data_IF_761439983102
#
_entry.id   IF_761439983102
#
_cell.length_a   1.000
_cell.length_b   1.000
_cell.length_c   1.000
_cell.angle_alpha   90.00
_cell.angle_beta   90.00
_cell.angle_gamma   90.00
#
_symmetry.space_group_name_H-M   'P 1'
#
loop_
_entity.id
_entity.type
_entity.pdbx_description
1 polymer ?
#
# COMPACT_ATOMS: atom_id res chain seq x y z
N UNK A 1 7.45 -4.78 7.07
CA UNK A 1 7.31 -4.41 5.83
C UNK A 1 8.96 -4.70 5.44
N UNK A 2 9.42 -5.71 4.36
CA UNK A 2 11.03 -5.14 3.88
C UNK A 2 11.22 -4.07 3.18
N UNK A 3 10.33 -3.82 3.01
CA UNK A 3 10.56 -2.73 1.60
C UNK A 3 10.27 -1.06 2.60
N UNK A 4 11.54 -0.16 2.16
CA UNK A 4 12.03 1.32 2.57
C UNK A 4 11.54 2.05 1.22
N UNK A 5 10.41 3.01 1.49
CA UNK A 5 10.89 3.88 0.04
C UNK A 5 10.51 5.16 0.75
N UNK A 6 11.75 5.94 0.46
CA UNK A 6 12.31 7.06 0.09
C UNK A 6 12.33 8.12 -0.61
N UNK A 7 11.70 9.39 -0.38
CA UNK A 7 11.31 10.28 -1.50
C UNK A 7 11.76 11.68 -1.51
N UNK A 8 11.98 13.28 -2.14
CA UNK A 8 12.36 13.89 -1.78
C UNK A 8 10.62 14.90 -1.51
N UNK A 9 10.69 15.55 -0.57
CA UNK A 9 9.70 16.52 -0.24
C UNK A 9 10.14 17.95 -0.95
N UNK A 10 9.07 18.67 -0.77
CA UNK A 10 9.24 19.94 -1.65
C UNK A 10 10.08 20.93 -0.72
N UNK A 11 10.15 20.52 0.54
CA UNK A 11 11.01 20.99 1.29
C UNK A 11 12.77 20.88 0.70
N UNK A 12 12.91 19.83 -0.56
CA UNK A 12 13.95 19.44 -0.39
C UNK A 12 14.88 17.99 0.43
N UNK A 13 13.90 17.98 1.43
CA UNK A 13 14.45 16.90 2.73
C UNK A 13 14.11 15.74 1.84
N UNK A 14 15.05 14.53 2.64
CA UNK A 14 14.40 13.28 1.93
C UNK A 14 13.82 12.60 3.51
N UNK A 15 13.04 12.44 3.02
CA UNK A 15 11.92 11.30 4.09
C UNK A 15 11.71 10.04 3.56
N UNK A 16 12.10 9.08 4.34
CA UNK A 16 12.23 7.64 4.07
C UNK A 16 10.51 6.98 5.10
N UNK A 17 9.92 6.06 4.44
CA UNK A 17 8.88 5.37 4.72
C UNK A 17 9.10 4.03 5.07
N UNK A 18 8.57 2.89 6.02
CA UNK A 18 8.28 1.27 5.85
C UNK A 18 7.49 1.18 4.61
N UNK A 19 7.43 0.28 3.91
CA UNK A 19 6.39 0.05 2.55
C UNK A 19 6.62 1.07 1.31
N UNK A 20 5.94 0.84 0.23
CA UNK A 20 5.84 1.64 -0.90
C UNK A 20 4.57 2.29 -0.92
N UNK A 21 4.46 3.01 -2.42
CA UNK A 21 3.07 3.15 -2.35
C UNK A 21 2.60 2.93 -3.79
N UNK A 22 1.00 2.05 -3.16
CA UNK A 22 0.65 1.46 -4.43
C UNK A 22 -0.33 2.41 -5.36
N UNK A 23 -0.49 3.50 -5.15
CA UNK A 23 -1.31 4.48 -5.63
C UNK A 23 -1.72 5.58 -4.45
N UNK A 24 -2.63 6.83 -5.07
CA UNK A 24 -3.14 7.87 -3.93
C UNK A 24 -4.17 8.45 -4.64
N UNK A 25 -5.00 9.13 -4.10
CA UNK A 25 -6.14 9.38 -4.48
C UNK A 25 -6.47 11.21 -4.36
N UNK A 26 -6.85 12.16 -5.65
CA UNK A 26 -6.83 13.44 -5.42
C UNK A 26 -8.64 13.29 -4.83
N UNK A 27 -8.59 14.28 -4.00
CA UNK A 27 -10.36 14.45 -3.49
C UNK A 27 -10.78 15.64 -4.31
N UNK A 28 -11.98 15.48 -3.91
CA UNK A 28 -13.16 16.10 -4.70
C UNK A 28 -12.80 17.47 -4.79
N UNK A 29 -12.39 18.09 -3.95
CA UNK A 29 -11.69 19.42 -3.81
C UNK A 29 -10.40 19.89 -4.45
N UNK A 30 -9.94 18.76 -5.21
CA UNK A 30 -8.47 18.85 -5.81
C UNK A 30 -7.62 18.67 -5.18
N UNK A 31 -7.97 18.68 -3.86
CA UNK A 31 -6.20 18.37 -2.49
C UNK A 31 -5.58 17.11 -2.66
N UNK A 32 -4.56 17.54 -3.71
CA UNK A 32 -3.58 16.21 -3.63
C UNK A 32 -2.91 15.69 -2.02
N UNK A 33 -2.53 14.60 -1.75
CA UNK A 33 -1.96 14.14 -0.70
C UNK A 33 -0.71 13.31 -1.04
N UNK A 34 -0.02 13.12 -0.19
CA UNK A 34 0.79 12.06 -0.41
C UNK A 34 1.79 11.85 -1.87
N UNK A 35 1.88 11.17 -2.47
CA UNK A 35 2.19 11.09 -3.70
C UNK A 35 1.52 11.10 -4.73
N UNK A 36 0.56 11.73 -4.06
CA UNK A 36 0.20 12.71 -5.35
C UNK A 36 0.66 13.83 -6.21
N UNK A 37 1.01 14.01 -4.95
CA UNK A 37 1.85 16.21 -5.34
C UNK A 37 2.98 15.68 -5.76
N UNK A 38 3.82 14.48 -5.55
CA UNK A 38 5.60 13.98 -6.08
C UNK A 38 5.03 14.11 -7.68
N UNK A 39 4.33 13.74 -8.24
CA UNK A 39 3.30 13.35 -10.01
C UNK A 39 2.98 14.57 -10.28
N UNK A 40 2.98 15.37 -10.97
CA UNK A 40 2.67 16.17 -11.52
C UNK A 40 1.20 15.65 -12.37
N UNK A 41 1.18 14.69 -13.07
CA UNK A 41 0.09 13.91 -13.92
C UNK A 41 -0.79 13.71 -12.80
N UNK A 42 -1.02 13.57 -11.92
CA UNK A 42 -2.01 12.99 -10.62
C UNK A 42 -2.75 14.38 -10.03
N UNK A 43 -3.75 14.54 -11.29
CA UNK A 43 -4.63 15.88 -10.84
C UNK A 43 -5.94 16.03 -10.81
N UNK A 44 -6.17 15.13 -11.65
CA UNK A 44 -7.78 14.76 -11.98
C UNK A 44 -8.91 14.78 -10.11
N UNK A 45 -9.82 15.38 -9.92
CA UNK A 45 -10.27 15.68 -9.17
C UNK A 45 -11.04 14.35 -9.08
N UNK A 46 -11.29 13.62 -7.70
CA UNK A 46 -12.40 12.24 -7.48
C UNK A 46 -11.55 11.38 -8.37
N UNK A 47 -10.26 11.19 -8.21
CA UNK A 47 -9.65 10.32 -9.19
C UNK A 47 -8.34 9.59 -8.32
N UNK A 48 -8.93 7.87 -8.56
CA UNK A 48 -7.98 7.10 -8.16
C UNK A 48 -6.74 6.78 -9.00
N UNK A 49 -5.36 6.85 -8.78
CA UNK A 49 -4.30 6.85 -9.46
C UNK A 49 -3.31 5.44 -8.91
N UNK A 50 -3.09 4.17 -9.69
CA UNK A 50 -3.02 3.17 -9.00
C UNK A 50 -1.32 3.40 -9.59
N UNK A 51 -0.48 3.32 -9.33
CA UNK A 51 0.94 3.01 -9.95
C UNK A 51 1.59 2.08 -10.04
N UNK A 52 1.12 1.11 -9.11
CA UNK A 52 1.85 -0.18 -9.59
C UNK A 52 1.25 -1.25 -10.57
N UNK A 53 1.78 -1.58 -10.99
CA UNK A 53 2.03 -2.30 -11.83
C UNK A 53 2.55 -3.67 -11.29
N UNK A 54 1.85 -4.44 -9.97
CA UNK A 54 2.76 -5.72 -9.43
C UNK A 54 1.48 -6.87 -9.02
N UNK A 55 2.04 -7.70 -8.74
CA UNK A 55 1.34 -8.72 -8.26
C UNK A 55 1.74 -9.14 -7.05
N UNK A 56 0.85 -9.10 -6.32
CA UNK A 56 1.12 -9.53 -4.57
C UNK A 56 0.97 -11.30 -4.59
N UNK A 57 1.73 -11.82 -4.31
CA UNK A 57 1.06 -13.35 -3.84
C UNK A 57 1.27 -13.23 -2.08
N UNK A 58 0.60 -13.72 -1.73
CA UNK A 58 0.42 -14.24 -0.10
C UNK A 58 0.31 -15.22 0.22
N UNK A 59 0.98 -15.87 0.85
CA UNK A 59 1.25 -17.34 1.21
C UNK A 59 1.10 -17.22 2.93
N UNK A 60 -0.24 -17.46 3.17
CA UNK A 60 -0.99 -17.82 4.81
C UNK A 60 -1.36 -19.30 5.09
N UNK A 61 -1.20 -19.88 6.22
CA UNK A 61 -1.69 -20.83 6.94
C UNK A 61 -3.11 -19.97 7.54
N UNK A 62 -3.99 -20.86 7.30
CA UNK A 62 -5.46 -20.19 7.86
C UNK A 62 -5.31 -21.26 8.97
N UNK A 63 -6.08 -20.19 9.92
CA UNK A 63 -6.05 -20.95 11.31
C UNK A 63 -7.51 -21.40 11.44
N UNK A 64 -7.55 -22.38 12.18
CA UNK A 64 -8.24 -23.71 12.12
C UNK A 64 -9.51 -22.74 13.50
N UNK A 65 -10.20 -23.22 13.36
CA UNK A 65 -11.69 -23.19 14.54
C UNK A 65 -11.03 -23.55 15.71
N UNK A 66 -9.96 -24.29 15.82
CA UNK A 66 -9.49 -24.52 17.38
C UNK A 66 -8.52 -23.61 17.38
N UNK A 67 -7.40 -23.19 16.96
CA UNK A 67 -6.37 -22.39 16.80
C UNK A 67 -6.53 -20.97 17.42
N UNK A 68 -7.89 -20.59 17.18
CA UNK A 68 -8.60 -18.86 17.65
C UNK A 68 -9.51 -19.88 18.99
N UNK A 69 -8.88 -18.93 20.35
CA UNK A 69 -9.83 -19.10 21.32
C UNK A 69 -10.77 -17.84 20.77
N UNK A 70 -12.08 -18.55 22.17
CA UNK A 70 -13.83 -18.15 21.54
C UNK A 70 -13.85 -16.48 21.28
N UNK A 71 -12.86 -15.88 21.32
CA UNK A 71 -12.95 -14.44 20.84
C UNK A 71 -12.69 -14.21 19.37
N UNK A 72 -13.00 -14.30 18.63
CA UNK A 72 -12.87 -13.93 17.28
C UNK A 72 -13.73 -15.01 16.35
N UNK A 73 -14.65 -13.97 15.97
CA UNK A 73 -15.70 -14.13 14.77
C UNK A 73 -15.56 -14.05 13.53
N UNK A 74 -14.11 -14.68 12.60
CA UNK A 74 -13.69 -14.39 11.18
C UNK A 74 -13.18 -14.92 10.62
N UNK A 75 -12.54 -15.14 9.66
CA UNK A 75 -11.60 -16.09 8.80
C UNK A 75 -10.34 -15.21 8.90
N UNK A 76 -9.27 -15.41 9.56
CA UNK A 76 -8.04 -15.19 9.49
C UNK A 76 -7.02 -16.21 9.98
N UNK A 77 -5.44 -15.68 9.31
CA UNK A 77 -4.59 -16.70 8.78
C UNK A 77 -3.40 -15.90 9.53
N UNK A 78 -2.43 -16.71 9.71
CA UNK A 78 -1.13 -15.97 10.01
C UNK A 78 0.07 -15.98 8.48
N UNK A 79 0.48 -14.86 8.03
CA UNK A 79 1.23 -14.70 6.72
C UNK A 79 2.35 -15.42 7.24
N UNK A 80 2.98 -16.10 5.86
CA UNK A 80 4.07 -17.27 5.58
C UNK A 80 4.79 -16.63 5.16
N UNK A 81 4.46 -15.84 3.75
CA UNK A 81 5.63 -15.70 3.11
C UNK A 81 4.84 -14.50 1.85
N UNK A 82 4.84 -12.96 1.78
CA UNK A 82 4.86 -12.28 0.56
C UNK A 82 5.55 -11.55 -0.40
N UNK A 83 5.27 -11.97 -1.62
CA UNK A 83 5.99 -11.90 -2.88
C UNK A 83 5.87 -11.22 -3.72
N UNK A 84 6.39 -10.25 -4.09
CA UNK A 84 6.01 -9.31 -5.25
C UNK A 84 6.76 -9.25 -6.62
N UNK A 85 5.67 -9.44 -7.29
CA UNK A 85 6.28 -9.76 -8.61
C UNK A 85 5.95 -7.99 -9.42
N UNK A 86 6.94 -7.53 -10.04
CA UNK A 86 6.89 -6.70 -11.29
C UNK A 86 5.94 -6.70 -12.45
N UNK A 87 4.82 -6.16 -12.76
CA UNK A 87 4.51 -6.26 -14.25
C UNK A 87 5.23 -4.91 -15.03
N UNK A 88 5.05 -5.28 -16.50
CA UNK A 88 5.60 -3.69 -17.21
C UNK A 88 4.57 -3.36 -17.82
#
# INVERSE_FOLDING_TARGET
>A
MPITWCYKVESGDTYCSTGFPIGCYVTKHSKRKDTCITLSNFKDPDTYYVYNHVDILIDYHPLSEEDWGTQHLGKGGRIVTAKLIPRR
#
